data_IF_702704795144
#
_entry.id   IF_702704795144
#
_cell.length_a   1.000
_cell.length_b   1.000
_cell.length_c   1.000
_cell.angle_alpha   90.00
_cell.angle_beta   90.00
_cell.angle_gamma   90.00
#
_symmetry.space_group_name_H-M   'P 1'
#
loop_
_entity.id
_entity.type
_entity.pdbx_description
1 polymer ?
#
# COMPACT_ATOMS: atom_id res chain seq x y z
N UNK A 1 -42.20 -0.73 -6.85
CA UNK A 1 -41.44 -1.08 -7.52
C UNK A 1 -40.56 0.04 -8.31
N UNK A 2 -41.20 1.23 -8.96
CA UNK A 2 -40.43 2.15 -9.40
C UNK A 2 -38.95 2.32 -8.72
N UNK A 3 -39.64 2.95 -7.43
CA UNK A 3 -37.65 3.33 -6.95
C UNK A 3 -36.95 2.47 -6.82
N UNK A 4 -36.98 0.99 -7.06
CA UNK A 4 -36.04 0.26 -7.15
C UNK A 4 -35.44 -0.28 -8.62
N UNK A 5 -36.48 -0.02 -9.30
CA UNK A 5 -36.14 -0.06 -11.07
C UNK A 5 -34.62 1.26 -10.80
N UNK A 6 -35.03 2.46 -10.44
CA UNK A 6 -34.29 3.67 -10.27
C UNK A 6 -33.02 3.51 -10.21
N UNK A 7 -32.79 2.84 -8.60
CA UNK A 7 -31.49 2.60 -8.09
C UNK A 7 -31.27 1.38 -9.09
N UNK A 8 -31.23 0.49 -9.32
CA UNK A 8 -30.90 -0.75 -9.93
C UNK A 8 -30.87 0.14 -11.66
N UNK A 9 -30.90 0.79 -12.33
CA UNK A 9 -30.56 1.40 -13.27
C UNK A 9 -29.40 2.41 -12.81
N UNK A 10 -29.49 3.27 -12.04
CA UNK A 10 -28.18 4.75 -11.73
C UNK A 10 -26.95 3.32 -11.14
N UNK A 11 -27.11 2.35 -10.65
CA UNK A 11 -26.20 1.55 -10.15
C UNK A 11 -25.36 0.83 -11.56
N UNK A 12 -26.48 0.16 -12.49
CA UNK A 12 -26.19 -0.41 -13.01
C UNK A 12 -25.07 0.55 -14.98
N UNK A 13 -25.28 1.44 -14.46
CA UNK A 13 -25.01 2.99 -15.56
C UNK A 13 -23.60 3.32 -14.93
N UNK A 14 -23.46 3.50 -13.40
CA UNK A 14 -22.31 3.72 -12.61
C UNK A 14 -21.31 2.79 -12.75
N UNK A 15 -21.56 1.43 -12.62
CA UNK A 15 -20.84 0.61 -12.44
C UNK A 15 -20.36 0.11 -13.75
N UNK A 16 -20.77 -0.17 -14.77
CA UNK A 16 -20.68 -1.03 -16.50
C UNK A 16 -20.63 -0.15 -17.47
N UNK A 17 -20.38 1.59 -17.05
CA UNK A 17 -19.95 1.86 -18.36
C UNK A 17 -19.28 3.02 -18.04
N UNK A 18 -18.64 3.22 -19.30
CA UNK A 18 -17.88 5.03 -19.03
C UNK A 18 -15.89 3.98 -19.46
N UNK A 19 -16.21 3.29 -19.67
CA UNK A 19 -14.42 2.88 -19.76
C UNK A 19 -14.59 1.84 -20.67
N UNK A 20 -13.09 2.33 -21.45
CA UNK A 20 -12.84 1.09 -22.73
C UNK A 20 -11.74 0.40 -22.03
N UNK A 21 -11.71 -1.06 -22.73
CA UNK A 21 -10.83 -1.81 -22.77
C UNK A 21 -9.39 -1.15 -22.60
N UNK A 22 -8.64 -0.08 -23.18
CA UNK A 22 -7.71 0.22 -23.69
C UNK A 22 -7.47 1.17 -22.11
N UNK A 23 -8.34 1.94 -21.61
CA UNK A 23 -8.01 2.78 -19.96
C UNK A 23 -7.74 1.66 -19.42
N UNK A 24 -8.32 0.09 -19.28
CA UNK A 24 -7.88 -0.71 -18.33
C UNK A 24 -6.61 -1.33 -18.24
N UNK A 25 -6.41 -1.64 -19.83
CA UNK A 25 -4.70 -2.19 -20.04
C UNK A 25 -3.70 -1.07 -19.49
N UNK A 26 -4.12 0.46 -20.07
CA UNK A 26 -3.31 1.23 -19.64
C UNK A 26 -2.90 1.53 -18.02
N UNK A 27 -3.94 1.82 -17.45
CA UNK A 27 -4.11 1.40 -15.80
C UNK A 27 -3.38 0.41 -15.36
N UNK A 28 -3.49 -0.71 -15.26
CA UNK A 28 -2.10 -2.00 -15.47
C UNK A 28 -0.73 -1.28 -15.48
N UNK A 29 -0.62 -0.86 -16.72
CA UNK A 29 0.81 -0.44 -16.59
C UNK A 29 1.37 0.75 -16.31
N UNK A 30 0.13 1.67 -15.55
CA UNK A 30 0.62 2.74 -14.68
C UNK A 30 0.86 2.13 -13.69
N UNK A 31 0.05 1.52 -12.93
CA UNK A 31 -0.07 0.71 -11.88
C UNK A 31 1.49 -0.22 -11.56
N UNK A 32 1.54 -0.65 -12.42
CA UNK A 32 2.98 -1.93 -13.05
C UNK A 32 4.09 -0.86 -12.35
N UNK A 33 4.21 0.27 -13.49
CA UNK A 33 5.63 1.40 -13.40
C UNK A 33 5.55 1.93 -11.72
N UNK A 34 4.19 1.91 -11.32
CA UNK A 34 4.26 2.54 -9.66
C UNK A 34 5.14 1.75 -8.53
N UNK A 35 4.45 0.42 -8.87
CA UNK A 35 4.80 -0.66 -8.11
C UNK A 35 6.53 -0.63 -7.94
N UNK A 36 7.18 -0.94 -9.37
CA UNK A 36 8.47 -0.93 -9.78
C UNK A 36 9.32 -0.05 -8.99
N UNK A 37 8.86 1.14 -9.48
CA UNK A 37 9.52 2.36 -8.41
C UNK A 37 9.66 1.90 -7.09
N UNK A 38 8.19 1.95 -6.40
CA UNK A 38 8.26 2.12 -5.09
C UNK A 38 9.01 0.51 -4.79
N UNK A 39 8.81 -0.52 -5.16
CA UNK A 39 9.59 -1.56 -4.52
C UNK A 39 11.32 -1.53 -4.57
N UNK A 40 11.73 -0.69 -5.97
CA UNK A 40 13.03 -0.70 -6.20
C UNK A 40 13.56 0.39 -5.34
N UNK A 41 12.67 1.34 -4.60
CA UNK A 41 13.19 2.49 -3.39
C UNK A 41 13.36 1.54 -2.52
N UNK A 42 12.27 0.91 -1.73
CA UNK A 42 12.32 0.26 -0.64
C UNK A 42 13.37 -1.03 -0.68
N UNK A 43 13.78 -1.74 -2.00
CA UNK A 43 14.92 -2.74 -1.94
C UNK A 43 16.04 -2.23 -1.27
N UNK A 44 16.62 -0.85 -1.84
CA UNK A 44 17.44 -0.25 -1.17
C UNK A 44 18.17 -0.47 0.11
N UNK A 45 16.52 0.13 1.04
CA UNK A 45 16.46 -0.29 2.22
C UNK A 45 16.98 -1.37 2.94
N UNK A 46 15.94 -2.22 2.39
CA UNK A 46 15.97 -3.71 3.01
C UNK A 46 17.66 -4.20 2.76
N UNK A 47 17.91 -4.14 2.21
CA UNK A 47 19.37 -4.98 1.66
C UNK A 47 20.65 -3.99 2.78
N UNK A 48 20.60 -2.75 3.10
CA UNK A 48 21.51 -2.27 4.19
C UNK A 48 21.06 -2.50 5.49
N UNK A 49 19.97 -3.26 5.63
CA UNK A 49 20.08 -3.30 7.23
C UNK A 49 19.69 -4.96 7.46
N UNK A 50 20.03 -5.94 6.43
CA UNK A 50 20.44 -7.37 6.47
C UNK A 50 21.67 -8.13 6.11
N UNK A 51 22.29 -8.50 6.64
CA UNK A 51 22.98 -9.15 5.94
C UNK A 51 22.75 -10.52 5.58
N UNK A 52 22.92 -11.01 4.52
CA UNK A 52 22.96 -12.13 3.70
C UNK A 52 23.09 -13.23 4.57
N UNK A 53 22.62 -14.27 4.72
CA UNK A 53 22.90 -15.58 5.38
C UNK A 53 22.20 -15.82 6.80
N UNK A 54 22.06 -14.37 8.06
CA UNK A 54 21.44 -14.35 9.47
C UNK A 54 19.92 -14.84 9.45
N UNK A 55 19.82 -15.34 10.36
CA UNK A 55 18.32 -15.83 10.88
C UNK A 55 18.12 -14.68 12.08
N UNK A 56 16.94 -13.90 12.04
CA UNK A 56 16.58 -13.00 13.29
C UNK A 56 15.16 -13.59 13.91
N UNK A 57 14.88 -13.77 15.06
CA UNK A 57 13.49 -13.63 15.40
C UNK A 57 12.54 -12.70 15.14
N UNK A 58 11.52 -12.47 14.73
CA UNK A 58 10.70 -11.70 14.96
C UNK A 58 10.36 -11.42 16.30
N UNK A 59 9.97 -9.85 16.88
CA UNK A 59 9.51 -9.42 17.96
C UNK A 59 8.33 -9.86 17.95
N UNK A 60 7.45 -9.29 17.37
CA UNK A 60 6.13 -9.42 17.33
C UNK A 60 5.06 -10.24 15.66
N UNK A 61 5.38 -11.88 15.72
CA UNK A 61 4.99 -12.49 14.34
C UNK A 61 3.80 -11.53 14.38
N UNK A 62 3.18 -11.24 13.29
CA UNK A 62 2.06 -10.68 12.49
C UNK A 62 1.28 -12.36 12.83
N UNK A 63 -0.55 -11.76 12.91
CA UNK A 63 -1.20 -13.54 13.02
C UNK A 63 -1.23 -14.28 11.86
N UNK A 64 -0.82 -13.76 10.84
CA UNK A 64 -0.76 -14.93 9.88
C UNK A 64 0.35 -16.24 10.23
N UNK A 65 1.80 -15.17 10.13
CA UNK A 65 2.76 -16.09 10.66
C UNK A 65 2.55 -16.67 11.72
N UNK A 66 2.15 -16.19 13.08
CA UNK A 66 1.97 -16.91 13.84
C UNK A 66 0.75 -18.70 13.62
N UNK A 67 -0.10 -18.16 12.49
CA UNK A 67 -1.04 -19.19 12.22
C UNK A 67 -0.21 -20.47 11.61
N UNK A 68 0.73 -19.86 10.44
CA UNK A 68 1.90 -20.76 9.98
C UNK A 68 3.15 -21.45 10.52
N UNK A 69 2.84 -20.81 12.01
CA UNK A 69 4.38 -21.10 12.71
C UNK A 69 5.57 -20.30 12.15
N UNK A 70 5.61 -19.28 11.42
CA UNK A 70 7.03 -18.57 10.97
C UNK A 70 7.16 -17.90 12.26
N UNK A 71 8.37 -17.89 13.26
CA UNK A 71 8.70 -17.02 13.98
C UNK A 71 9.91 -16.28 14.01
N UNK A 72 10.60 -17.22 12.22
CA UNK A 72 12.02 -15.71 12.42
C UNK A 72 11.76 -15.56 10.85
N UNK A 73 12.71 -14.52 10.85
CA UNK A 73 13.27 -14.01 9.01
C UNK A 73 14.62 -14.53 8.49
N UNK A 74 14.29 -15.39 7.71
CA UNK A 74 15.92 -15.52 6.60
C UNK A 74 15.52 -14.41 5.68
N UNK A 75 17.08 -13.73 5.56
CA UNK A 75 17.09 -12.47 4.46
C UNK A 75 17.05 -13.27 3.07
N UNK A 76 17.70 -14.30 3.08
CA UNK A 76 18.17 -14.92 1.77
C UNK A 76 16.54 -14.96 1.19
N UNK A 77 15.54 -15.78 1.67
CA UNK A 77 14.41 -16.16 1.58
C UNK A 77 13.63 -14.91 0.67
N UNK A 78 13.58 -13.60 1.55
CA UNK A 78 13.19 -12.01 1.48
C UNK A 78 13.42 -12.12 0.29
N UNK A 79 14.98 -11.77 -0.07
CA UNK A 79 15.82 -11.53 -1.10
C UNK A 79 15.31 -12.11 -2.05
N UNK A 80 15.42 -13.29 -2.37
CA UNK A 80 14.51 -14.01 -3.08
C UNK A 80 13.24 -13.77 -3.69
N UNK A 81 12.39 -13.38 -2.67
CA UNK A 81 10.87 -12.52 -2.61
C UNK A 81 10.95 -11.11 -3.76
N UNK A 82 11.83 -10.92 -3.02
CA UNK A 82 11.95 -9.32 -3.60
C UNK A 82 12.53 -9.59 -5.39
N UNK A 83 13.13 -10.50 -5.26
CA UNK A 83 13.56 -10.75 -6.95
C UNK A 83 12.20 -11.18 -7.99
N UNK A 84 11.57 -12.50 -7.61
CA UNK A 84 10.34 -12.91 -7.77
C UNK A 84 9.24 -11.63 -8.15
N UNK A 85 8.96 -10.86 -7.18
CA UNK A 85 8.45 -9.56 -7.43
C UNK A 85 8.83 -8.59 -8.39
N UNK A 86 10.00 -8.58 -8.35
CA UNK A 86 10.00 -7.44 -9.56
C UNK A 86 10.07 -8.61 -11.07
N UNK A 87 10.16 -9.57 -11.06
CA UNK A 87 10.44 -10.00 -12.50
C UNK A 87 9.05 -10.04 -13.03
N UNK A 88 8.25 -11.04 -11.32
CA UNK A 88 6.20 -10.48 -11.83
C UNK A 88 5.79 -9.42 -12.21
N UNK A 89 6.23 -8.37 -11.32
CA UNK A 89 5.73 -7.32 -11.84
C UNK A 89 6.19 -6.29 -13.44
N UNK A 90 7.65 -6.21 -13.84
CA UNK A 90 7.63 -6.59 -15.34
C UNK A 90 6.81 -7.36 -15.81
N UNK A 91 7.17 -8.60 -15.21
CA UNK A 91 6.00 -9.50 -16.42
C UNK A 91 4.65 -8.76 -16.78
N UNK A 92 3.54 -8.03 -15.47
CA UNK A 92 2.57 -7.60 -15.38
C UNK A 92 2.36 -6.68 -16.58
N UNK A 93 3.69 -5.65 -16.51
CA UNK A 93 3.65 -4.48 -17.08
C UNK A 93 3.41 -4.74 -18.16
N UNK A 94 4.50 -6.05 -19.11
CA UNK A 94 4.61 -6.19 -20.36
C UNK A 94 3.28 -7.01 -20.82
N UNK A 95 2.54 -7.58 -19.89
CA UNK A 95 1.06 -7.92 -20.04
C UNK A 95 1.19 -9.44 -20.69
N UNK A 96 2.61 -10.72 -19.94
CA UNK A 96 2.65 -11.58 -19.92
C UNK A 96 2.21 -12.47 -19.04
N UNK A 97 1.65 -13.63 -18.85
CA UNK A 97 0.86 -14.36 -18.10
C UNK A 97 0.33 -13.54 -17.06
N UNK A 98 -0.15 -12.42 -17.35
CA UNK A 98 -0.64 -11.36 -16.58
C UNK A 98 -1.51 -11.31 -15.34
N UNK A 99 -2.30 -12.58 -15.23
CA UNK A 99 -3.28 -12.96 -13.94
C UNK A 99 -2.14 -13.82 -13.32
N UNK A 100 -1.26 -14.60 -13.53
CA UNK A 100 -0.50 -15.20 -12.84
C UNK A 100 0.69 -14.63 -11.72
N UNK A 101 0.75 -13.27 -12.93
CA UNK A 101 2.07 -12.39 -12.50
C UNK A 101 1.36 -11.68 -11.46
N UNK A 102 0.26 -11.50 -11.39
CA UNK A 102 -0.61 -10.37 -10.53
C UNK A 102 -0.66 -10.90 -9.06
N UNK A 103 -1.07 -12.16 -9.21
CA UNK A 103 -0.98 -13.26 -8.33
C UNK A 103 0.07 -13.44 -7.45
N UNK A 104 1.14 -13.82 -8.36
CA UNK A 104 3.01 -13.67 -7.43
C UNK A 104 3.11 -11.91 -6.80
N UNK A 105 2.69 -11.56 -7.24
CA UNK A 105 3.05 -10.15 -6.75
C UNK A 105 2.17 -10.07 -5.50
N UNK A 106 1.27 -10.25 -5.41
CA UNK A 106 -0.19 -10.31 -4.40
C UNK A 106 0.81 -11.10 -3.38
N UNK A 107 1.18 -12.18 -3.47
CA UNK A 107 2.36 -13.16 -2.39
C UNK A 107 3.40 -12.83 -2.18
N UNK A 108 4.12 -12.03 -2.91
CA UNK A 108 5.26 -11.70 -2.35
C UNK A 108 4.62 -10.59 -1.44
N UNK A 109 3.92 -9.54 -1.93
CA UNK A 109 3.93 -8.46 -1.13
C UNK A 109 3.19 -8.68 -0.05
N UNK A 110 2.08 -10.13 0.19
CA UNK A 110 1.67 -10.32 1.88
C UNK A 110 3.14 -11.12 2.25
N UNK A 111 3.90 -11.37 1.87
CA UNK A 111 5.37 -11.96 2.74
C UNK A 111 6.34 -10.66 3.23
N UNK A 112 6.50 -10.36 1.92
CA UNK A 112 7.51 -9.02 2.87
C UNK A 112 7.10 -8.14 3.65
N UNK A 113 5.68 -7.58 3.49
CA UNK A 113 4.87 -7.10 4.70
C UNK A 113 5.12 -7.36 5.42
N UNK A 114 4.62 -8.94 6.08
CA UNK A 114 4.31 -9.78 6.75
C UNK A 114 5.74 -9.77 7.47
N UNK A 115 6.71 -9.68 7.57
CA UNK A 115 8.16 -9.58 7.61
C UNK A 115 8.70 -8.43 8.20
N UNK A 116 7.79 -7.14 7.50
CA UNK A 116 8.54 -6.07 7.71
C UNK A 116 7.70 -5.85 9.08
N UNK A 117 6.01 -5.83 9.02
CA UNK A 117 5.33 -5.43 10.04
C UNK A 117 5.71 -6.51 11.49
N UNK A 118 6.22 -7.28 11.40
CA UNK A 118 6.35 -8.40 12.30
C UNK A 118 7.56 -7.96 13.07
N UNK A 119 8.44 -6.94 12.37
CA UNK A 119 9.68 -6.54 13.13
C UNK A 119 9.58 -5.27 13.94
N UNK A 120 8.30 -4.27 12.88
CA UNK A 120 7.91 -3.33 13.47
C UNK A 120 7.25 -2.79 14.93
N UNK A 121 6.45 -4.28 14.48
CA UNK A 121 5.02 -4.46 15.91
C UNK A 121 4.27 -3.44 15.09
N UNK A 122 4.10 -3.01 14.38
CA UNK A 122 2.76 -1.71 14.09
C UNK A 122 2.35 -2.40 12.51
N UNK A 123 1.16 -2.74 12.11
CA UNK A 123 0.64 -2.46 10.68
C UNK A 123 0.31 -1.47 10.41
N UNK A 124 1.45 -1.44 8.80
CA UNK A 124 1.37 -0.28 8.22
C UNK A 124 0.01 -0.46 7.41
N UNK A 125 -0.76 0.28 7.32
CA UNK A 125 -2.06 0.63 6.22
C UNK A 125 -1.47 0.89 4.73
N UNK A 126 -0.36 1.61 4.72
CA UNK A 126 -0.39 1.64 3.31
C UNK A 126 -0.70 1.58 2.10
N UNK A 127 -0.43 -0.01 2.30
CA UNK A 127 0.08 -1.02 0.90
C UNK A 127 -1.18 -2.17 1.17
N UNK A 128 -1.92 -1.75 1.74
CA UNK A 128 -3.70 -2.72 1.83
C UNK A 128 -4.37 -1.68 0.53
N UNK A 129 -4.13 -0.62 -0.23
CA UNK A 129 -4.98 -0.02 -0.94
C UNK A 129 -4.33 -0.47 -2.43
N UNK A 130 -2.52 -0.79 -2.20
CA UNK A 130 -2.08 -1.18 -3.68
C UNK A 130 -2.41 -2.85 -3.76
N UNK A 131 -2.43 -3.69 -2.85
CA UNK A 131 -3.43 -5.02 -2.73
C UNK A 131 -4.44 -5.32 -3.27
N UNK A 132 -5.44 -4.51 -2.77
CA UNK A 132 -7.00 -4.35 -3.35
C UNK A 132 -6.70 -4.29 -4.65
N UNK A 133 -5.99 -2.85 -5.42
CA UNK A 133 -5.96 -3.04 -6.52
C UNK A 133 -5.81 -3.96 -7.35
N UNK A 134 -4.52 -4.60 -6.94
CA UNK A 134 -4.28 -5.56 -7.66
C UNK A 134 -5.00 -7.51 -7.29
N UNK A 135 -5.71 -7.61 -6.40
CA UNK A 135 -6.57 -8.22 -6.39
C UNK A 135 -7.88 -8.28 -7.35
N UNK A 136 -8.43 -6.79 -7.58
CA UNK A 136 -9.23 -6.09 -8.33
C UNK A 136 -8.76 -6.78 -9.69
N UNK A 137 -7.54 -6.46 -10.48
CA UNK A 137 -6.79 -6.87 -11.59
C UNK A 137 -6.92 -8.33 -12.24
N UNK A 138 -6.59 -8.94 -10.64
CA UNK A 138 -6.54 -10.58 -10.69
C UNK A 138 -7.51 -11.22 -11.28
N UNK A 139 -9.03 -10.21 -10.80
CA UNK A 139 -10.17 -11.28 -11.24
C UNK A 139 -10.97 -10.62 -12.60
N UNK A 140 -10.27 -8.98 -13.23
CA UNK A 140 -10.41 -8.77 -14.44
C UNK A 140 -9.69 -8.73 -15.76
N UNK A 141 -10.05 -8.71 -16.92
CA UNK A 141 -9.52 -8.49 -18.31
C UNK A 141 -8.49 -7.93 -18.66
N UNK A 142 -7.60 -7.14 -17.26
CA UNK A 142 -6.81 -6.52 -17.61
C UNK A 142 -5.61 -6.79 -18.80
N UNK A 143 -5.26 -8.26 -18.96
CA UNK A 143 -4.06 -8.96 -19.25
C UNK A 143 -5.06 -8.61 -21.27
N UNK A 144 -5.90 -8.48 -21.40
CA UNK A 144 -6.57 -8.60 -22.87
C UNK A 144 -5.73 -7.20 -23.63
N UNK A 145 -5.97 -6.11 -23.22
CA UNK A 145 -5.45 -4.57 -23.77
C UNK A 145 -4.24 -4.60 -23.87
N UNK A 146 -3.37 -4.27 -24.47
CA UNK A 146 -2.26 -3.64 -24.61
C UNK A 146 -1.15 -4.76 -23.77
N UNK A 147 -1.35 -6.15 -24.07
CA UNK A 147 -0.59 -7.21 -23.78
C UNK A 147 0.23 -7.72 -24.52
N UNK A 148 1.24 -8.65 -24.18
CA UNK A 148 1.62 -10.02 -25.47
C UNK A 148 0.31 -11.01 -25.03
N UNK A 149 0.12 -11.24 -24.02
CA UNK A 149 -0.98 -12.43 -23.71
C UNK A 149 -2.18 -11.97 -25.09
N UNK A 150 -2.48 -10.99 -25.47
CA UNK A 150 -3.43 -10.56 -26.15
C UNK A 150 -2.46 -10.61 -27.35
N UNK A 151 -1.73 -10.05 -28.10
CA UNK A 151 -0.95 -10.88 -29.07
C UNK A 151 -0.97 -12.18 -29.63
N UNK A 152 -0.59 -13.03 -28.71
CA UNK A 152 -0.01 -14.26 -28.96
C UNK A 152 -1.79 -15.27 -29.07
N UNK A 153 -2.68 -14.95 -28.43
CA UNK A 153 -4.16 -15.79 -28.50
C UNK A 153 -4.67 -15.04 -29.29
N UNK A 154 -4.07 -13.99 -30.15
CA UNK A 154 -5.20 -13.68 -31.46
C UNK A 154 -6.66 -13.59 -31.25
N UNK A 155 -7.00 -13.07 -29.62
CA UNK A 155 -8.47 -12.28 -29.53
C UNK A 155 -8.78 -10.93 -30.27
N UNK A 156 -10.05 -11.47 -31.21
CA UNK A 156 -10.33 -10.91 -32.14
C UNK A 156 -11.51 -9.74 -31.63
N UNK A 157 -11.85 -10.28 -30.35
CA UNK A 157 -13.05 -8.92 -29.13
C UNK A 157 -12.35 -8.46 -28.31
N UNK A 158 -12.06 -7.17 -28.39
CA UNK A 158 -11.68 -5.96 -27.77
C UNK A 158 -12.71 -6.34 -25.94
N UNK A 159 -12.24 -6.14 -24.77
CA UNK A 159 -12.58 -6.11 -23.66
C UNK A 159 -14.34 -5.27 -24.09
N UNK A 160 -15.17 -5.57 -23.13
CA UNK A 160 -16.11 -5.21 -23.43
C UNK A 160 -16.53 -3.68 -22.48
N UNK A 161 -17.25 -2.90 -22.87
CA UNK A 161 -17.22 -1.45 -22.07
C UNK A 161 -17.58 -1.93 -20.36
N UNK A 162 -18.40 -2.64 -20.38
CA UNK A 162 -18.69 -3.37 -18.92
C UNK A 162 -17.92 -4.25 -18.19
N UNK A 163 -17.09 -4.34 -18.90
CA UNK A 163 -15.44 -5.80 -18.35
C UNK A 163 -14.86 -4.47 -18.23
N UNK A 164 -14.31 -3.47 -18.74
CA UNK A 164 -13.43 -3.03 -18.29
C UNK A 164 -14.14 -1.61 -17.47
N UNK A 165 -15.25 -1.32 -17.28
CA UNK A 165 -15.90 -0.40 -16.44
C UNK A 165 -15.85 -0.89 -15.09
N UNK A 166 -16.75 -1.66 -14.71
CA UNK A 166 -16.34 -2.24 -13.32
C UNK A 166 -15.11 -2.33 -12.29
N UNK A 167 -13.91 -2.96 -12.84
CA UNK A 167 -13.20 -3.02 -12.02
C UNK A 167 -12.72 -1.16 -11.70
N UNK A 168 -12.51 -0.45 -13.03
CA UNK A 168 -11.95 0.80 -12.66
C UNK A 168 -13.01 1.44 -11.46
N UNK A 169 -14.30 1.39 -11.95
CA UNK A 169 -15.29 1.87 -10.64
C UNK A 169 -15.31 1.48 -9.57
N UNK A 170 -14.92 0.30 -9.25
CA UNK A 170 -14.93 -0.51 -8.09
C UNK A 170 -13.51 -0.03 -7.41
N UNK A 171 -12.45 0.04 -7.88
CA UNK A 171 -11.61 1.07 -7.60
C UNK A 171 -11.29 2.42 -7.16
N UNK A 172 -12.05 3.37 -7.98
CA UNK A 172 -12.13 4.39 -7.57
C UNK A 172 -13.30 4.81 -6.26
N UNK A 173 -13.93 3.99 -5.83
CA UNK A 173 -14.98 3.64 -5.05
C UNK A 173 -14.11 3.09 -3.79
N UNK A 174 -13.56 2.10 -3.80
CA UNK A 174 -12.98 1.63 -3.04
C UNK A 174 -11.98 2.59 -2.18
N UNK A 175 -10.86 3.43 -3.34
CA UNK A 175 -10.24 4.65 -2.66
C UNK A 175 -10.72 5.95 -2.11
N UNK A 176 -11.60 6.17 -2.42
CA UNK A 176 -13.16 7.13 -2.15
C UNK A 176 -13.46 6.61 -0.31
N UNK A 177 -13.74 5.30 -0.58
CA UNK A 177 -14.39 5.24 0.65
C UNK A 177 -13.22 5.00 1.70
N UNK A 178 -12.14 4.42 1.65
CA UNK A 178 -10.82 4.26 2.17
C UNK A 178 -10.58 5.66 2.74
N UNK A 179 -10.51 6.73 2.08
CA UNK A 179 -10.21 8.29 2.68
C UNK A 179 -11.47 8.70 3.60
N UNK A 180 -12.83 8.68 2.92
CA UNK A 180 -13.95 8.95 3.77
C UNK A 180 -13.92 8.06 5.25
N UNK A 181 -13.18 6.93 5.18
CA UNK A 181 -13.22 6.49 6.48
C UNK A 181 -12.01 6.85 7.41
N UNK A 182 -11.24 7.68 6.73
CA UNK A 182 -10.08 7.45 7.19
C UNK A 182 -10.37 9.02 8.06
N UNK A 183 -10.75 9.81 7.37
CA UNK A 183 -11.21 11.26 7.85
C UNK A 183 -12.00 11.11 9.05
N UNK A 184 -13.20 10.32 8.69
CA UNK A 184 -14.19 9.68 10.11
C UNK A 184 -13.34 9.24 11.38
N UNK A 185 -12.66 8.31 11.05
CA UNK A 185 -11.78 7.70 12.03
C UNK A 185 -10.74 9.05 13.08
N UNK A 186 -10.16 9.87 11.93
CA UNK A 186 -9.65 10.92 12.53
C UNK A 186 -10.32 12.38 13.45
N UNK A 187 -11.60 12.03 12.78
CA UNK A 187 -12.32 13.25 13.39
C UNK A 187 -12.86 12.43 15.03
N UNK A 188 -12.87 11.14 14.73
CA UNK A 188 -13.45 10.29 15.97
C UNK A 188 -12.46 10.30 17.08
N UNK A 189 -11.24 10.23 16.56
CA UNK A 189 -10.30 9.96 18.01
C UNK A 189 -9.73 11.60 18.19
N UNK A 190 -9.64 12.45 17.43
CA UNK A 190 -9.21 13.61 17.62
C UNK A 190 -9.79 15.06 17.73
N UNK A 191 -11.23 14.50 17.64
CA UNK A 191 -12.59 15.74 17.06
C UNK A 191 -12.21 17.03 15.69
N UNK A 192 -12.33 17.71 15.84
CA UNK A 192 -12.37 18.80 14.92
C UNK A 192 -10.87 19.34 15.20
N UNK A 193 -10.30 19.49 15.88
CA UNK A 193 -8.59 19.82 16.58
C UNK A 193 -7.75 19.26 15.36
N UNK A 194 -8.01 17.98 15.01
CA UNK A 194 -7.26 17.81 13.71
C UNK A 194 -7.21 18.44 12.33
N UNK A 195 -8.17 19.40 12.44
CA UNK A 195 -8.31 20.26 10.85
C UNK A 195 -7.94 21.55 11.38
N UNK A 196 -8.37 22.24 12.56
CA UNK A 196 -7.89 23.51 13.19
C UNK A 196 -7.33 23.74 13.84
N UNK A 197 -6.44 22.62 14.61
CA UNK A 197 -5.44 23.00 15.59
C UNK A 197 -3.97 23.24 15.22
N UNK A 198 -3.77 24.52 15.44
CA UNK A 198 -2.49 24.84 15.36
C UNK A 198 -1.42 23.76 16.22
N UNK A 199 -0.49 23.36 15.72
CA UNK A 199 0.86 22.40 16.23
C UNK A 199 0.21 20.82 16.27
N UNK A 200 -0.70 20.42 15.63
CA UNK A 200 -0.96 18.90 15.49
C UNK A 200 -0.43 18.09 14.35
N UNK A 201 0.10 18.77 13.32
CA UNK A 201 1.13 18.47 12.54
C UNK A 201 2.08 18.15 12.84
N UNK A 202 3.03 19.23 13.79
CA UNK A 202 4.02 19.68 14.51
C UNK A 202 4.12 18.46 15.57
N UNK A 203 3.36 18.12 16.11
CA UNK A 203 3.65 17.18 17.07
C UNK A 203 3.62 15.74 16.48
N UNK A 204 2.49 15.12 15.61
CA UNK A 204 2.47 14.41 14.51
C UNK A 204 4.01 14.04 14.11
N UNK A 205 4.61 15.23 13.53
CA UNK A 205 6.12 15.10 13.46
C UNK A 205 6.92 14.94 14.26
N UNK A 206 7.15 15.30 15.70
CA UNK A 206 8.15 15.43 16.56
C UNK A 206 7.57 14.21 16.78
N UNK A 207 6.29 13.66 17.01
CA UNK A 207 6.66 11.89 17.40
C UNK A 207 6.99 11.33 16.74
N UNK A 208 6.80 11.34 15.27
CA UNK A 208 7.41 10.24 14.38
C UNK A 208 8.88 9.99 14.23
N UNK A 209 9.54 12.11 14.18
CA UNK A 209 10.47 12.12 14.47
C UNK A 209 11.25 11.86 15.46
N UNK A 210 10.83 11.93 16.92
CA UNK A 210 11.50 10.54 18.19
C UNK A 210 11.39 9.25 17.66
N UNK A 211 10.43 8.45 17.23
CA UNK A 211 10.40 7.28 17.02
C UNK A 211 11.29 6.66 16.05
N UNK A 212 11.92 7.44 14.80
CA UNK A 212 12.67 7.38 13.90
C UNK A 212 13.92 7.80 14.62
N UNK A 213 14.09 8.20 15.43
CA UNK A 213 15.34 8.37 16.03
C UNK A 213 16.27 7.78 17.28
N UNK A 214 14.92 7.22 17.81
CA UNK A 214 15.42 6.37 18.52
C UNK A 214 15.83 4.72 17.96
N UNK A 215 15.45 4.54 16.41
CA UNK A 215 15.76 3.34 16.18
C UNK A 215 17.26 3.74 15.27
N UNK A 216 17.90 4.93 14.71
CA UNK A 216 19.01 4.85 14.09
C UNK A 216 19.82 5.99 15.05
N UNK A 217 20.77 5.61 15.89
CA UNK A 217 21.75 5.80 16.82
C UNK A 217 23.01 7.10 15.72
N UNK A 218 22.79 7.75 14.39
CA UNK A 218 23.37 8.06 13.97
C UNK A 218 22.66 9.18 13.54
N UNK A 219 21.86 9.25 13.99
CA UNK A 219 20.32 10.99 13.52
C UNK A 219 20.25 11.46 14.77
N UNK A 220 20.52 10.69 15.60
CA UNK A 220 20.41 11.98 17.08
C UNK A 220 20.93 13.12 17.21
N UNK A 221 22.12 13.21 17.07
CA UNK A 221 22.59 14.47 16.60
C UNK A 221 22.04 15.65 15.84
N UNK A 222 21.46 15.26 14.50
CA UNK A 222 20.67 15.62 13.52
C UNK A 222 19.51 16.69 14.26
N UNK A 223 19.14 16.03 15.17
CA UNK A 223 17.75 16.34 15.75
C UNK A 223 17.39 17.81 16.62
N UNK A 224 19.26 17.59 17.48
CA UNK A 224 19.42 18.67 18.32
C UNK A 224 19.25 20.57 17.30
N UNK A 225 19.48 20.12 16.16
CA UNK A 225 19.49 21.13 15.15
C UNK A 225 17.59 21.92 14.88
N UNK A 226 17.12 20.66 15.01
CA UNK A 226 15.55 20.55 14.96
C UNK A 226 14.87 21.55 16.02
N UNK A 227 15.22 21.20 16.96
CA UNK A 227 14.73 21.20 18.26
C UNK A 227 15.10 22.14 18.87
N UNK A 228 16.18 23.33 18.22
CA UNK A 228 17.28 24.67 18.66
C UNK A 228 15.71 25.54 18.59
N UNK A 229 14.55 25.18 17.85
CA UNK A 229 13.66 26.13 17.15
C UNK A 229 12.76 27.02 18.60
N UNK A 230 12.89 28.02 18.85
CA UNK A 230 12.33 28.32 20.38
C UNK A 230 10.83 27.79 20.79
N UNK A 231 10.09 27.96 19.40
CA UNK A 231 8.74 27.96 19.85
C UNK A 231 8.21 26.00 19.76
N UNK A 232 9.28 24.91 20.00
CA UNK A 232 8.95 23.85 19.74
C UNK A 232 9.19 23.41 21.44
N UNK A 233 10.55 23.73 22.32
CA UNK A 233 10.57 23.97 23.43
C UNK A 233 9.85 24.44 23.94
N UNK A 234 8.88 25.33 24.01
CA UNK A 234 7.89 26.08 25.25
C UNK A 234 6.41 25.10 25.13
N UNK A 235 6.28 23.72 23.86
CA UNK A 235 5.30 22.92 23.53
C UNK A 235 5.77 21.84 24.51
N UNK A 236 7.05 21.50 24.34
CA UNK A 236 7.55 19.99 24.86
C UNK A 236 7.34 20.34 26.35
N UNK A 237 7.88 21.34 26.81
CA UNK A 237 7.57 21.28 28.77
C UNK A 237 6.64 21.46 29.00
N UNK A 238 5.19 22.16 28.19
CA UNK A 238 3.78 22.19 28.77
C UNK A 238 3.38 20.69 28.47
N UNK A 239 3.73 20.21 27.54
CA UNK A 239 3.13 18.30 27.62
C UNK A 239 3.75 17.70 28.98
N UNK A 240 4.94 18.23 29.06
CA UNK A 240 5.82 16.59 29.94
C UNK A 240 4.98 16.92 31.68
N UNK A 241 4.68 18.33 31.71
CA UNK A 241 4.15 18.63 33.05
C UNK A 241 2.80 18.45 33.40
N UNK A 242 1.90 18.26 32.42
CA UNK A 242 -0.10 17.65 32.47
C UNK A 242 0.49 16.35 32.25
N UNK A 243 0.82 16.02 32.19
CA UNK A 243 0.82 14.11 32.53
C UNK A 243 1.31 13.60 33.32
N UNK A 244 1.58 14.31 34.47
CA UNK A 244 2.22 14.43 35.98
C UNK A 244 1.29 14.84 37.25
N UNK A 245 0.27 15.38 36.85
CA UNK A 245 -0.76 16.12 37.57
C UNK A 245 -1.83 15.26 37.48
#
# INVERSE_FOLDING_TARGET
>A
MAFANTISRAWNQFFFTGFSGESLGLLRMYIGCGLLFFHTYQFATVLSLNPIGAMYYFIDPIWYFKLLGIQYHVPALSFGMYAILMGATVSMILGKNTRTSIIVIILCIFYLKGVRDSFSGDVHHREIIPMQILFLFALSKCGIVHSRDARQLHIPEGVQEWEASWPIKTMQLYVALFYFWSVIAKVRTSGWVWFAGEGKIQEVLIQRSVRWGVTDQGEFLKMGSVLSWPNIQSSFNSSLYSSWL
#
